data_IF_352721616597
#
_entry.id   IF_352721616597
#
_cell.length_a   1.000
_cell.length_b   1.000
_cell.length_c   1.000
_cell.angle_alpha   90.00
_cell.angle_beta   90.00
_cell.angle_gamma   90.00
#
_symmetry.space_group_name_H-M   'P 1'
#
loop_
_entity.id
_entity.type
_entity.pdbx_description
1 polymer ?
#
# COMPACT_ATOMS: atom_id res chain seq x y z
N UNK A 1 23.34 31.80 22.59
CA UNK A 1 22.40 31.90 21.73
C UNK A 1 22.37 32.03 20.51
N UNK A 2 21.18 31.10 19.52
CA UNK A 2 21.59 30.70 18.26
C UNK A 2 20.42 32.20 17.64
N UNK A 3 21.52 32.26 16.76
CA UNK A 3 21.00 33.93 15.77
C UNK A 3 20.44 33.13 14.65
N UNK A 4 18.84 33.80 14.41
CA UNK A 4 18.16 33.73 12.85
C UNK A 4 19.33 34.16 11.76
N UNK A 5 18.61 33.32 10.41
CA UNK A 5 19.21 34.05 9.59
C UNK A 5 19.56 35.39 9.41
N UNK A 6 18.65 36.34 9.26
CA UNK A 6 18.34 37.51 9.11
C UNK A 6 19.19 38.43 10.21
N UNK A 7 19.17 37.66 11.90
CA UNK A 7 19.93 38.25 12.92
C UNK A 7 21.25 38.24 12.61
N UNK A 8 21.78 37.02 12.11
CA UNK A 8 23.11 36.47 11.61
C UNK A 8 23.45 37.75 10.51
N UNK A 9 23.25 37.97 9.51
CA UNK A 9 23.10 38.42 8.20
C UNK A 9 23.37 39.91 8.71
N UNK A 10 22.75 40.68 9.51
CA UNK A 10 22.36 42.28 10.40
C UNK A 10 23.86 42.05 11.15
N UNK A 11 24.17 41.17 11.88
CA UNK A 11 25.60 40.67 13.14
C UNK A 11 26.40 40.83 12.34
N UNK A 12 26.86 40.12 11.43
CA UNK A 12 27.77 40.37 10.28
C UNK A 12 28.24 41.41 9.36
N UNK A 13 27.07 42.09 9.13
CA UNK A 13 26.84 43.43 8.37
C UNK A 13 28.28 44.56 9.57
N UNK A 14 27.48 44.23 10.77
CA UNK A 14 27.81 44.93 11.85
C UNK A 14 29.69 44.93 12.24
N UNK A 15 29.74 43.03 12.19
CA UNK A 15 31.48 42.76 12.32
C UNK A 15 32.15 43.17 11.33
N UNK A 16 31.72 42.98 10.12
CA UNK A 16 32.29 43.51 8.96
C UNK A 16 33.12 44.86 9.16
N UNK A 17 31.84 45.48 9.31
CA UNK A 17 32.41 47.53 9.78
C UNK A 17 33.25 47.33 10.92
N UNK A 18 33.19 46.22 11.78
CA UNK A 18 34.49 46.42 13.28
C UNK A 18 35.47 45.56 12.84
N UNK A 19 36.09 44.82 11.49
CA UNK A 19 36.69 43.94 11.10
C UNK A 19 38.41 44.86 10.97
N UNK A 20 38.46 46.15 10.52
CA UNK A 20 39.53 46.12 10.28
C UNK A 20 40.35 46.78 11.61
N UNK A 21 39.73 47.11 12.47
CA UNK A 21 39.58 47.48 13.88
C UNK A 21 40.21 46.04 14.80
N UNK A 22 39.67 44.97 14.25
CA UNK A 22 39.80 43.81 15.00
C UNK A 22 40.74 42.53 14.50
N UNK A 23 41.11 43.34 13.32
CA UNK A 23 42.05 42.36 12.78
C UNK A 23 43.43 43.08 12.07
N UNK A 24 43.20 44.36 11.54
CA UNK A 24 43.75 45.33 10.65
C UNK A 24 44.70 46.35 11.91
N UNK A 25 44.30 46.63 13.15
CA UNK A 25 45.07 46.97 13.52
C UNK A 25 44.72 48.74 13.85
N UNK A 26 43.67 49.00 12.79
CA UNK A 26 43.09 50.69 12.34
C UNK A 26 42.46 51.37 14.06
N UNK A 27 42.68 52.54 14.40
CA UNK A 27 41.35 52.88 15.66
C UNK A 27 40.35 52.72 14.90
N UNK A 28 39.59 52.40 16.55
CA UNK A 28 38.31 52.24 16.02
C UNK A 28 37.32 53.66 16.08
N UNK A 29 38.06 54.74 16.23
CA UNK A 29 37.64 56.49 15.93
C UNK A 29 37.70 56.38 14.35
N UNK A 30 38.70 55.90 13.81
CA UNK A 30 38.70 55.81 12.36
C UNK A 30 38.07 54.99 11.74
N UNK A 31 37.56 53.46 12.24
CA UNK A 31 36.81 52.81 11.48
C UNK A 31 35.42 53.42 11.66
N UNK A 32 35.33 53.67 12.93
CA UNK A 32 33.33 54.28 13.04
C UNK A 32 33.44 55.79 12.06
N UNK A 33 34.50 56.12 11.78
CA UNK A 33 34.39 57.40 10.55
C UNK A 33 33.90 56.92 9.47
N UNK A 34 35.05 56.46 8.76
CA UNK A 34 34.88 55.10 7.79
C UNK A 34 33.54 54.62 7.21
N UNK A 35 32.64 54.08 8.22
CA UNK A 35 31.55 53.70 8.24
C UNK A 35 30.73 54.07 8.83
N UNK A 36 30.58 55.62 8.79
CA UNK A 36 29.23 56.49 8.94
C UNK A 36 28.87 56.44 10.18
N UNK A 37 29.43 55.60 11.22
CA UNK A 37 28.84 55.10 12.26
C UNK A 37 29.16 56.31 13.60
N UNK A 38 28.54 56.72 14.95
CA UNK A 38 28.77 57.42 15.69
C UNK A 38 30.42 57.06 16.61
N UNK A 39 30.95 57.06 16.97
CA UNK A 39 31.95 56.54 18.17
C UNK A 39 31.71 55.93 18.98
N UNK A 40 30.75 56.53 19.96
CA UNK A 40 29.90 55.36 20.84
C UNK A 40 29.55 53.94 20.77
N UNK A 41 28.91 54.46 19.37
CA UNK A 41 27.86 52.80 18.73
C UNK A 41 29.11 51.87 18.65
N UNK A 42 30.27 52.40 17.69
CA UNK A 42 31.05 51.76 17.90
C UNK A 42 31.98 50.63 18.89
N UNK A 43 31.97 51.96 19.55
CA UNK A 43 32.50 51.17 20.83
C UNK A 43 31.47 50.30 21.75
N UNK A 44 30.54 50.72 21.75
CA UNK A 44 29.48 49.48 22.35
C UNK A 44 28.72 48.51 21.74
N UNK A 45 29.66 48.02 20.37
CA UNK A 45 29.53 46.70 19.52
C UNK A 45 30.79 46.23 19.79
N UNK A 46 31.65 47.02 19.65
CA UNK A 46 33.03 46.12 20.35
C UNK A 46 33.15 45.76 21.33
N UNK A 47 32.21 46.37 22.18
CA UNK A 47 32.40 45.90 23.96
C UNK A 47 31.11 44.46 23.95
N UNK A 48 30.01 44.35 23.28
CA UNK A 48 29.70 43.33 23.19
C UNK A 48 29.72 42.37 22.50
N UNK A 49 30.70 42.51 21.49
CA UNK A 49 31.12 41.48 20.24
C UNK A 49 32.34 40.71 21.56
N UNK A 50 33.42 41.51 21.95
CA UNK A 50 34.19 41.14 23.07
C UNK A 50 33.54 40.08 23.95
N UNK A 51 32.34 40.35 24.62
CA UNK A 51 31.78 39.84 25.75
C UNK A 51 30.91 38.22 25.13
N UNK A 52 30.26 38.19 24.10
CA UNK A 52 29.35 37.54 23.38
C UNK A 52 29.69 37.18 22.00
N UNK A 53 30.76 37.39 21.21
CA UNK A 53 31.07 37.25 19.90
C UNK A 53 30.15 37.82 18.64
N UNK A 54 29.79 37.15 17.74
CA UNK A 54 29.23 37.53 16.72
C UNK A 54 27.65 37.93 17.60
N UNK A 55 27.05 36.66 18.18
CA UNK A 55 25.67 36.83 19.41
C UNK A 55 25.34 38.18 19.68
N UNK A 56 26.69 38.92 20.30
CA UNK A 56 26.23 40.47 21.02
C UNK A 56 26.08 41.70 19.63
N UNK A 57 26.10 41.18 18.68
CA UNK A 57 26.14 42.29 16.93
C UNK A 57 24.72 42.13 16.89
N UNK A 58 24.08 41.51 17.18
CA UNK A 58 22.58 40.85 16.66
C UNK A 58 21.35 41.84 17.11
N UNK A 59 20.75 42.73 16.64
CA UNK A 59 19.17 43.24 17.67
C UNK A 59 18.79 42.30 17.89
N UNK A 60 18.48 42.63 19.17
CA UNK A 60 17.44 42.30 20.34
C UNK A 60 16.13 43.18 19.87
N UNK A 61 15.31 42.11 19.58
CA UNK A 61 13.74 42.63 19.37
C UNK A 61 13.42 43.00 20.83
N UNK A 62 12.52 44.11 20.89
CA UNK A 62 11.98 44.95 21.97
C UNK A 62 10.71 44.18 21.85
N UNK A 63 10.58 42.89 23.28
CA UNK A 63 9.21 42.99 23.52
C UNK A 63 8.44 43.53 23.80
N UNK A 64 7.37 44.02 22.71
CA UNK A 64 6.23 44.58 22.80
C UNK A 64 5.26 43.82 22.73
N UNK A 65 4.46 43.03 23.96
CA UNK A 65 3.36 42.23 23.64
C UNK A 65 3.09 41.76 25.02
N UNK A 66 1.86 42.25 24.91
CA UNK A 66 0.90 41.97 26.55
C UNK A 66 1.19 40.35 26.73
N UNK A 67 1.88 40.01 27.72
CA UNK A 67 2.10 38.82 28.18
C UNK A 67 0.61 37.91 28.71
N UNK A 68 0.21 37.17 28.05
CA UNK A 68 -1.19 36.49 28.48
C UNK A 68 -0.75 35.17 29.57
N UNK A 69 -1.60 35.34 30.83
CA UNK A 69 -1.60 34.59 32.05
C UNK A 69 -0.80 33.45 31.48
N UNK A 70 0.27 32.78 31.94
CA UNK A 70 0.80 31.49 31.38
C UNK A 70 -0.14 30.27 31.90
N UNK A 71 -1.13 30.46 33.01
CA UNK A 71 -2.20 29.49 33.06
C UNK A 71 -3.31 29.82 32.33
N UNK A 72 -4.13 30.92 32.19
CA UNK A 72 -4.63 30.53 30.89
C UNK A 72 -4.32 30.44 29.34
N UNK A 73 -3.16 30.25 29.14
CA UNK A 73 -2.32 29.42 27.83
C UNK A 73 -2.79 28.09 28.20
N UNK A 74 -2.22 27.45 29.43
CA UNK A 74 -2.25 26.28 29.70
C UNK A 74 -3.40 25.63 29.61
N UNK A 75 -4.47 26.22 29.92
CA UNK A 75 -6.33 26.23 30.03
C UNK A 75 -6.08 25.97 28.52
N UNK A 76 -5.99 27.26 27.55
CA UNK A 76 -6.51 27.07 25.95
C UNK A 76 -5.89 25.77 25.27
N UNK A 77 -4.09 25.71 25.50
CA UNK A 77 -4.25 24.23 24.93
C UNK A 77 -4.65 22.91 25.64
N UNK A 78 -4.64 23.05 27.12
CA UNK A 78 -5.44 21.72 27.36
C UNK A 78 -6.62 21.32 26.61
N UNK A 79 -7.92 22.47 26.43
CA UNK A 79 -9.09 22.23 26.03
C UNK A 79 -8.49 22.14 24.61
N UNK A 80 -7.43 22.83 23.44
CA UNK A 80 -7.56 22.42 22.24
C UNK A 80 -7.04 20.51 22.21
N UNK A 81 -6.42 20.06 22.53
CA UNK A 81 -5.85 19.02 23.15
C UNK A 81 -7.02 17.74 23.26
N UNK A 82 -8.20 18.35 23.56
CA UNK A 82 -9.54 17.38 24.01
C UNK A 82 -9.66 16.40 22.96
N UNK A 83 -10.39 15.28 23.04
CA UNK A 83 -11.16 14.48 21.99
C UNK A 83 -12.68 14.46 22.41
N UNK A 84 -13.68 14.74 22.13
CA UNK A 84 -13.59 15.06 20.48
C UNK A 84 -13.42 16.56 20.55
N UNK A 85 -12.53 17.25 19.46
CA UNK A 85 -11.71 18.92 19.10
C UNK A 85 -12.98 19.53 19.11
N UNK A 86 -13.04 20.51 20.40
CA UNK A 86 -14.04 21.21 20.54
C UNK A 86 -13.93 23.03 19.38
N UNK A 87 -14.33 23.45 18.96
CA UNK A 87 -13.98 24.10 18.25
C UNK A 87 -13.36 25.44 18.74
N UNK A 88 -12.92 26.87 18.07
CA UNK A 88 -12.34 27.85 18.69
C UNK A 88 -12.85 28.74 19.67
N UNK A 89 -14.35 28.60 19.33
CA UNK A 89 -15.27 29.78 19.88
C UNK A 89 -15.71 28.51 20.83
N UNK A 90 -15.98 27.17 21.11
CA UNK A 90 -16.92 26.99 22.19
C UNK A 90 -15.11 26.74 23.10
N UNK A 91 -14.05 26.98 22.60
CA UNK A 91 -12.55 26.85 23.97
C UNK A 91 -12.73 28.36 24.19
N UNK A 92 -12.99 29.36 23.54
CA UNK A 92 -13.22 30.67 23.72
C UNK A 92 -14.27 31.33 24.71
N UNK A 93 -15.31 30.44 24.75
CA UNK A 93 -16.67 30.50 25.86
C UNK A 93 -16.18 29.91 27.32
N UNK A 94 -15.30 28.64 27.07
CA UNK A 94 -15.06 27.67 28.32
C UNK A 94 -14.32 28.93 29.18
N UNK A 95 -13.11 29.33 28.43
CA UNK A 95 -11.61 29.39 29.14
C UNK A 95 -12.33 31.04 29.17
N UNK A 96 -13.48 32.27 29.01
CA UNK A 96 -14.19 33.16 29.27
C UNK A 96 -14.64 33.09 30.82
N UNK A 97 -15.63 32.00 30.92
CA UNK A 97 -16.12 31.56 32.07
C UNK A 97 -14.96 31.14 33.18
N UNK A 98 -14.15 30.72 32.86
CA UNK A 98 -12.94 30.32 33.91
C UNK A 98 -12.42 31.57 34.59
N UNK A 99 -11.54 32.14 33.50
CA UNK A 99 -11.15 33.62 33.71
C UNK A 99 -11.85 34.56 34.30
N UNK A 100 -13.58 34.81 34.31
CA UNK A 100 -14.41 35.27 35.27
C UNK A 100 -14.05 34.77 36.22
N UNK A 101 -14.47 33.37 36.88
CA UNK A 101 -14.44 32.87 37.96
C UNK A 101 -13.08 33.18 38.66
N UNK A 102 -11.99 33.19 37.87
CA UNK A 102 -10.75 33.13 38.95
C UNK A 102 -10.01 34.97 38.59
N UNK A 103 -10.90 35.83 38.15
CA UNK A 103 -10.86 36.91 38.31
C UNK A 103 -9.71 37.40 37.66
N UNK A 104 -9.70 36.88 36.42
CA UNK A 104 -7.94 36.64 35.10
C UNK A 104 -8.40 37.83 34.41
N UNK A 105 -7.60 38.63 33.19
CA UNK A 105 -8.08 39.40 32.76
C UNK A 105 -8.40 38.82 31.44
N UNK A 106 -9.31 39.45 30.78
CA UNK A 106 -10.68 39.39 29.83
C UNK A 106 -9.55 38.61 28.55
N UNK A 107 -9.74 37.45 27.92
CA UNK A 107 -9.03 37.06 26.97
C UNK A 107 -10.05 36.67 25.83
N UNK A 108 -9.51 37.83 24.84
CA UNK A 108 -9.83 38.50 23.03
C UNK A 108 -9.77 36.60 22.47
N UNK A 109 -11.35 36.77 21.98
CA UNK A 109 -11.08 35.89 20.90
C UNK A 109 -9.93 35.77 19.95
N UNK A 110 -9.26 36.89 19.64
CA UNK A 110 -8.06 37.05 18.49
C UNK A 110 -6.46 36.47 19.41
N UNK A 111 -6.63 36.29 20.73
CA UNK A 111 -5.52 35.51 21.70
C UNK A 111 -6.18 34.40 21.53
N UNK A 112 -7.33 33.62 21.74
CA UNK A 112 -7.70 31.85 21.72
C UNK A 112 -6.80 31.79 20.86
N UNK A 113 -7.90 32.14 19.57
CA UNK A 113 -7.46 32.32 18.18
C UNK A 113 -5.62 31.72 17.89
N UNK A 114 -4.93 32.84 18.11
CA UNK A 114 -3.45 32.81 18.11
C UNK A 114 -3.00 31.50 18.90
N UNK A 115 -3.11 31.26 20.00
CA UNK A 115 -2.56 30.61 20.98
C UNK A 115 -2.71 28.94 20.22
N UNK A 116 -4.41 28.92 20.03
CA UNK A 116 -4.85 27.62 19.26
C UNK A 116 -4.03 27.26 17.68
N UNK A 117 -3.85 28.37 17.26
CA UNK A 117 -3.18 28.25 16.43
C UNK A 117 -1.49 28.55 16.24
N UNK A 118 -1.09 28.35 16.87
CA UNK A 118 0.04 28.46 17.20
C UNK A 118 0.67 27.16 18.04
N UNK A 119 -0.38 26.21 18.14
CA UNK A 119 -0.07 25.10 18.59
C UNK A 119 0.55 24.11 17.77
N UNK A 120 1.71 23.08 17.94
CA UNK A 120 2.47 22.27 17.34
C UNK A 120 1.57 21.52 16.21
N UNK A 121 0.86 21.73 14.81
CA UNK A 121 0.57 20.52 13.93
C UNK A 121 0.48 19.15 14.50
N UNK A 122 1.79 18.96 14.46
CA UNK A 122 2.09 17.44 15.12
C UNK A 122 1.66 16.96 16.62
N UNK A 123 1.37 17.96 17.54
CA UNK A 123 1.06 17.78 18.79
C UNK A 123 -0.47 17.62 18.73
N UNK A 124 -1.23 18.24 17.89
CA UNK A 124 -2.69 18.66 17.98
C UNK A 124 -3.39 17.07 16.92
N UNK A 125 -2.61 16.49 16.11
CA UNK A 125 -2.23 15.52 14.82
C UNK A 125 -2.71 14.78 16.16
N UNK A 126 -1.55 14.19 16.72
CA UNK A 126 -1.26 13.26 18.21
C UNK A 126 -2.85 12.78 19.21
N UNK A 127 -2.69 14.54 19.31
CA UNK A 127 -4.07 14.63 20.50
C UNK A 127 -4.86 14.05 19.96
N UNK A 128 -5.62 14.65 18.40
CA UNK A 128 -6.98 14.14 17.75
C UNK A 128 -7.64 13.38 17.11
N UNK A 129 -5.71 12.65 16.35
CA UNK A 129 -5.93 10.78 15.43
C UNK A 129 -5.31 10.26 16.06
N UNK A 130 -4.58 10.40 17.16
CA UNK A 130 -3.88 9.40 17.67
C UNK A 130 -2.49 8.61 17.05
N UNK A 131 -2.03 7.81 17.61
CA UNK A 131 -0.44 7.32 17.25
C UNK A 131 -0.53 6.91 16.22
N UNK A 132 -1.70 6.75 15.50
CA UNK A 132 -1.79 6.14 14.14
C UNK A 132 -2.11 7.35 13.05
N UNK A 133 -2.89 8.06 13.31
CA UNK A 133 -2.95 9.59 12.34
C UNK A 133 -1.81 10.41 12.62
N UNK A 134 -1.17 10.46 13.65
CA UNK A 134 0.38 11.15 13.62
C UNK A 134 1.48 10.12 13.09
N UNK A 135 1.37 8.82 13.07
CA UNK A 135 2.63 8.17 11.93
C UNK A 135 2.01 8.33 10.37
N UNK A 136 0.93 8.48 10.11
CA UNK A 136 0.49 8.40 8.72
C UNK A 136 1.09 9.73 8.08
N UNK A 137 1.55 10.85 9.19
CA UNK A 137 1.78 12.53 8.63
C UNK A 137 2.78 12.63 8.74
N UNK A 138 3.61 12.23 9.98
CA UNK A 138 4.85 12.61 10.70
C UNK A 138 5.91 12.06 10.78
N UNK A 139 5.02 10.50 10.74
CA UNK A 139 6.47 9.78 10.70
C UNK A 139 7.44 9.97 9.58
N UNK A 140 9.05 9.43 10.34
CA UNK A 140 9.90 9.40 8.93
C UNK A 140 10.03 8.32 8.84
N UNK A 141 9.26 7.67 6.98
CA UNK A 141 9.59 6.47 6.87
C UNK A 141 10.91 6.33 6.23
N UNK A 142 11.28 5.34 6.61
CA UNK A 142 12.50 4.70 5.40
C UNK A 142 12.50 4.12 4.29
N UNK A 143 11.98 4.68 3.06
CA UNK A 143 11.48 3.97 1.65
C UNK A 143 13.10 2.70 1.64
N UNK A 144 12.46 1.60 2.00
CA UNK A 144 13.65 0.24 1.37
C UNK A 144 13.06 0.20 0.07
N UNK A 145 14.11 -0.24 -1.39
CA UNK A 145 13.77 -0.62 -2.49
C UNK A 145 15.29 -1.71 -3.05
N UNK A 146 14.54 -2.84 -3.08
CA UNK A 146 14.99 -4.18 -3.62
C UNK A 146 16.19 -3.92 -4.80
N UNK A 147 17.59 -4.20 -4.55
CA UNK A 147 18.41 -4.05 -5.60
C UNK A 147 18.63 -4.41 -6.38
N UNK A 148 17.63 -5.25 -7.16
CA UNK A 148 17.59 -5.63 -8.43
C UNK A 148 16.39 -6.20 -8.54
N UNK A 149 15.85 -6.46 -9.86
CA UNK A 149 14.26 -7.13 -10.00
C UNK A 149 14.15 -8.05 -9.40
N UNK A 150 13.25 -8.86 -9.32
CA UNK A 150 13.17 -10.55 -8.87
C UNK A 150 13.14 -10.63 -7.62
N UNK A 151 14.07 -9.61 -6.93
CA UNK A 151 14.72 -10.18 -5.45
C UNK A 151 13.68 -9.91 -4.29
N UNK A 152 12.60 -9.21 -4.61
CA UNK A 152 11.33 -8.72 -3.60
C UNK A 152 10.31 -8.78 -4.69
N UNK A 153 9.04 -9.12 -4.60
CA UNK A 153 7.58 -8.76 -4.91
C UNK A 153 6.85 -8.82 -3.70
N UNK A 154 5.74 -7.51 -4.21
CA UNK A 154 5.07 -7.33 -3.12
C UNK A 154 3.40 -7.95 -3.85
N UNK A 155 3.26 -8.69 -2.45
CA UNK A 155 2.00 -9.07 -3.18
C UNK A 155 0.50 -8.46 -2.19
N UNK A 156 -0.41 -8.35 -2.59
CA UNK A 156 -1.47 -7.99 -2.04
C UNK A 156 -3.20 -7.47 -2.63
N UNK A 157 -4.18 -7.71 -2.24
CA UNK A 157 -5.32 -7.37 -2.76
C UNK A 157 -6.47 -5.91 -1.99
N UNK A 158 -6.90 -5.84 -3.09
CA UNK A 158 -8.15 -4.34 -3.23
C UNK A 158 -9.29 -4.58 -3.90
N UNK A 159 -10.27 -4.17 -3.05
CA UNK A 159 -11.70 -4.30 -3.88
C UNK A 159 -11.80 -3.51 -4.95
N UNK A 160 -12.23 -3.40 -5.94
CA UNK A 160 -12.04 -2.34 -7.00
C UNK A 160 -13.08 -1.81 -6.94
N UNK A 161 -12.87 -0.27 -7.39
CA UNK A 161 -14.51 0.43 -7.57
C UNK A 161 -15.15 0.72 -8.82
N UNK A 162 -15.56 -0.71 -9.51
CA UNK A 162 -15.85 -0.86 -10.41
C UNK A 162 -17.19 -1.77 -10.06
N UNK A 163 -18.22 -1.98 -10.96
CA UNK A 163 -19.02 -2.79 -10.65
C UNK A 163 -19.39 -3.89 -12.29
N UNK A 164 -18.79 -5.23 -12.30
CA UNK A 164 -19.08 -6.29 -13.52
C UNK A 164 -20.10 -6.81 -12.94
N UNK A 165 -20.72 -7.39 -14.32
CA UNK A 165 -21.94 -8.73 -14.49
C UNK A 165 -21.10 -9.76 -13.75
N UNK A 166 -21.32 -10.83 -13.22
CA UNK A 166 -21.53 -12.15 -13.05
C UNK A 166 -22.15 -13.08 -14.03
N UNK A 167 -22.33 -14.08 -14.61
CA UNK A 167 -22.64 -14.85 -14.95
C UNK A 167 -24.21 -14.82 -15.49
N UNK A 168 -24.69 -14.69 -14.04
CA UNK A 168 -26.44 -14.41 -13.76
C UNK A 168 -26.87 -13.06 -14.26
N UNK A 169 -26.04 -12.15 -14.64
CA UNK A 169 -26.43 -10.80 -14.89
C UNK A 169 -26.29 -9.92 -13.81
N UNK A 170 -25.74 -10.44 -12.73
CA UNK A 170 -25.55 -9.31 -11.55
C UNK A 170 -24.72 -8.64 -11.12
N UNK A 171 -24.57 -7.44 -11.52
CA UNK A 171 -23.71 -5.95 -10.80
C UNK A 171 -22.93 -6.81 -9.33
N UNK A 172 -21.89 -7.00 -9.33
CA UNK A 172 -20.51 -7.25 -8.34
C UNK A 172 -19.64 -6.63 -8.48
N UNK A 173 -19.13 -6.20 -7.21
CA UNK A 173 -17.50 -5.33 -7.08
C UNK A 173 -16.46 -6.66 -7.32
N UNK A 174 -15.44 -6.38 -7.89
CA UNK A 174 -14.48 -7.65 -7.88
C UNK A 174 -13.23 -7.33 -7.32
N UNK A 175 -13.11 -8.32 -6.55
CA UNK A 175 -11.53 -8.09 -6.04
C UNK A 175 -10.39 -8.87 -6.99
N UNK A 176 -9.35 -7.23 -6.89
CA UNK A 176 -7.52 -7.97 -7.32
C UNK A 176 -6.77 -8.08 -6.42
N UNK A 177 -6.21 -9.13 -6.79
CA UNK A 177 -4.60 -9.62 -6.21
C UNK A 177 -3.59 -8.98 -7.20
N UNK A 178 -2.59 -8.29 -6.61
CA UNK A 178 -1.56 -8.17 -7.57
C UNK A 178 -0.40 -8.40 -6.51
N UNK A 179 0.31 -8.94 -7.75
CA UNK A 179 1.81 -9.20 -7.72
C UNK A 179 2.98 -8.07 -8.15
N UNK A 180 3.55 -7.32 -7.25
CA UNK A 180 4.30 -6.01 -7.80
C UNK A 180 6.12 -6.28 -7.21
N UNK A 181 6.96 -6.51 -8.30
CA UNK A 181 8.08 -5.95 -8.11
C UNK A 181 8.54 -4.82 -7.14
N UNK A 182 9.31 -5.00 -6.35
CA UNK A 182 9.60 -3.98 -5.37
C UNK A 182 10.89 -2.85 -5.94
N UNK A 183 11.55 -3.33 -7.02
CA UNK A 183 12.53 -2.88 -7.25
C UNK A 183 12.47 -1.96 -9.02
N UNK A 184 11.64 -2.68 -9.53
CA UNK A 184 11.12 -2.18 -11.12
C UNK A 184 10.23 -1.70 -11.00
N UNK A 185 8.81 -1.71 -10.25
CA UNK A 185 7.36 -1.10 -10.15
C UNK A 185 7.15 -1.77 -11.32
N UNK A 186 7.45 -3.50 -11.09
CA UNK A 186 6.45 -3.94 -12.45
C UNK A 186 5.23 -4.79 -12.08
N UNK A 187 4.43 -5.28 -12.96
CA UNK A 187 3.77 -6.11 -12.49
C UNK A 187 4.06 -7.64 -12.88
N UNK A 188 4.39 -8.40 -11.99
CA UNK A 188 4.64 -9.71 -13.01
C UNK A 188 3.62 -10.44 -13.38
N UNK A 189 2.42 -10.02 -12.01
CA UNK A 189 1.26 -11.06 -12.52
C UNK A 189 -0.17 -10.32 -11.36
N UNK A 190 -1.11 -10.81 -11.86
CA UNK A 190 -2.21 -10.35 -10.96
C UNK A 190 -3.30 -11.16 -11.19
N UNK A 191 -4.67 -11.78 -10.54
CA UNK A 191 -6.14 -12.21 -10.43
C UNK A 191 -7.07 -11.13 -10.27
N UNK A 192 -8.36 -11.71 -10.93
CA UNK A 192 -9.64 -10.59 -10.47
C UNK A 192 -10.62 -11.85 -10.18
N UNK A 193 -11.37 -11.90 -8.80
CA UNK A 193 -12.24 -12.76 -8.84
C UNK A 193 -13.29 -12.16 -7.86
N UNK A 194 -14.77 -12.70 -8.31
CA UNK A 194 -16.11 -11.70 -7.92
C UNK A 194 -16.16 -12.18 -6.46
N UNK A 195 -15.38 -12.99 -5.74
CA UNK A 195 -15.50 -13.54 -4.16
C UNK A 195 -14.47 -12.74 -3.74
N UNK A 196 -14.77 -12.62 -2.05
CA UNK A 196 -13.92 -12.31 -1.42
C UNK A 196 -12.00 -12.90 -1.71
N UNK A 197 -10.91 -12.12 -1.07
CA UNK A 197 -9.90 -12.98 -1.35
C UNK A 197 -9.80 -14.29 -0.60
N UNK A 198 -9.02 -15.09 -1.21
CA UNK A 198 -8.68 -16.69 -1.08
C UNK A 198 -7.80 -16.96 -1.48
N UNK A 199 -7.06 -18.23 -0.84
CA UNK A 199 -5.92 -18.68 -1.53
C UNK A 199 -5.88 -18.94 -2.78
N UNK A 200 -6.57 -19.92 -3.85
CA UNK A 200 -7.02 -19.73 -5.26
C UNK A 200 -6.73 -18.92 -5.52
N UNK A 201 -7.10 -17.07 -5.48
CA UNK A 201 -6.68 -16.14 -6.17
C UNK A 201 -5.26 -15.83 -6.50
N UNK A 202 -4.78 -16.28 -5.12
CA UNK A 202 -3.32 -15.91 -4.64
C UNK A 202 -2.37 -16.83 -4.95
N UNK A 203 -2.95 -18.36 -5.74
CA UNK A 203 -2.42 -18.26 -6.14
C UNK A 203 -2.46 -18.83 -7.46
N UNK A 204 -3.14 -18.06 -8.01
CA UNK A 204 -3.30 -17.37 -9.82
C UNK A 204 -2.89 -16.41 -10.02
N UNK A 205 -2.55 -15.37 -9.15
CA UNK A 205 -1.80 -14.48 -9.36
C UNK A 205 -0.19 -14.55 -9.45
N UNK A 206 0.31 -15.09 -8.55
CA UNK A 206 1.51 -16.06 -7.99
C UNK A 206 1.86 -16.95 -9.77
N UNK A 207 0.67 -17.82 -10.04
CA UNK A 207 1.46 -18.76 -10.64
C UNK A 207 1.31 -18.22 -12.55
N UNK A 208 0.50 -16.92 -12.19
CA UNK A 208 0.51 -15.65 -13.40
C UNK A 208 2.19 -15.32 -13.25
N UNK A 209 2.30 -14.33 -12.19
CA UNK A 209 3.74 -13.80 -11.84
C UNK A 209 4.59 -14.86 -12.34
N UNK A 210 5.07 -16.10 -11.77
CA UNK A 210 5.98 -17.06 -11.94
C UNK A 210 6.24 -17.27 -13.26
N UNK A 211 5.51 -17.84 -14.01
CA UNK A 211 5.52 -18.52 -15.06
C UNK A 211 5.66 -17.66 -16.54
N UNK A 212 6.12 -17.44 -17.69
CA UNK A 212 6.18 -16.73 -18.57
C UNK A 212 4.76 -17.04 -19.05
N UNK A 213 4.54 -15.56 -20.05
CA UNK A 213 3.49 -15.62 -20.71
C UNK A 213 3.70 -15.28 -22.13
N UNK A 214 2.71 -15.41 -22.88
CA UNK A 214 2.31 -16.11 -24.33
C UNK A 214 3.12 -14.27 -24.62
N UNK A 215 2.22 -13.60 -24.20
CA UNK A 215 2.96 -11.99 -24.88
C UNK A 215 4.23 -11.69 -24.37
N UNK A 216 5.17 -11.51 -25.62
CA UNK A 216 6.24 -10.59 -25.35
C UNK A 216 6.70 -9.33 -24.73
N UNK A 217 5.45 -8.91 -24.89
CA UNK A 217 5.34 -7.30 -23.77
C UNK A 217 5.22 -7.59 -22.75
N UNK A 218 4.65 -8.78 -21.80
CA UNK A 218 4.97 -8.69 -20.73
C UNK A 218 5.79 -10.21 -20.43
N UNK A 219 7.28 -9.56 -20.22
CA UNK A 219 8.06 -10.16 -20.26
C UNK A 219 8.59 -10.99 -18.55
N UNK A 220 7.91 -10.04 -17.79
CA UNK A 220 8.21 -10.27 -15.90
C UNK A 220 7.72 -11.73 -15.88
N UNK A 221 8.43 -12.64 -15.29
CA UNK A 221 8.47 -13.66 -14.65
C UNK A 221 9.41 -13.93 -13.92
N UNK A 222 9.20 -15.20 -13.34
CA UNK A 222 10.34 -15.89 -12.18
C UNK A 222 10.30 -16.15 -11.16
N UNK A 223 11.03 -16.62 -10.26
CA UNK A 223 10.63 -17.50 -8.58
C UNK A 223 11.51 -16.24 -7.95
N UNK A 224 10.72 -15.24 -7.05
CA UNK A 224 11.19 -14.30 -6.48
C UNK A 224 11.98 -14.94 -5.59
N UNK A 225 13.34 -14.27 -4.79
CA UNK A 225 13.98 -14.18 -3.64
C UNK A 225 13.17 -14.19 -2.41
N UNK A 226 12.22 -12.74 -2.29
CA UNK A 226 11.36 -12.48 -1.21
C UNK A 226 9.87 -12.44 -1.54
N UNK A 227 9.33 -12.83 -0.79
CA UNK A 227 7.78 -12.43 -1.05
C UNK A 227 6.94 -11.87 0.34
N UNK A 228 6.66 -10.59 -0.03
CA UNK A 228 6.57 -9.45 1.18
C UNK A 228 4.53 -9.72 1.06
N UNK A 229 4.23 -10.02 1.99
CA UNK A 229 2.65 -9.92 1.71
C UNK A 229 2.35 -9.41 3.59
N UNK A 230 1.11 -9.31 3.82
CA UNK A 230 0.45 -8.74 5.06
C UNK A 230 0.06 -10.11 5.58
N UNK A 231 -0.47 -10.03 7.05
CA UNK A 231 -1.32 -10.79 7.32
C UNK A 231 -2.87 -11.91 7.22
N UNK A 232 -2.69 -11.39 6.13
CA UNK A 232 -4.50 -11.97 5.40
C UNK A 232 -4.09 -13.39 5.71
N UNK A 233 -5.86 -14.38 5.84
CA UNK A 233 -5.62 -15.25 6.00
C UNK A 233 -5.10 -16.24 5.06
N UNK A 234 -5.08 -15.94 3.77
CA UNK A 234 -4.73 -16.76 2.79
C UNK A 234 -3.08 -16.41 2.85
N UNK A 235 -2.57 -15.45 2.79
CA UNK A 235 -0.82 -15.38 2.69
C UNK A 235 -0.38 -15.67 4.07
N UNK A 236 -0.85 -15.83 5.17
CA UNK A 236 -0.87 -17.10 6.13
C UNK A 236 -0.84 -18.55 6.08
N UNK A 237 -1.40 -19.18 4.90
CA UNK A 237 -2.23 -20.50 5.11
C UNK A 237 -0.79 -21.37 5.11
N UNK A 238 -1.12 -22.76 5.30
CA UNK A 238 -0.35 -23.29 5.25
C UNK A 238 0.36 -23.84 3.80
N UNK A 239 -0.48 -23.71 2.74
CA UNK A 239 -0.45 -23.62 1.66
C UNK A 239 0.18 -23.18 0.54
N UNK A 240 0.29 -21.62 1.41
CA UNK A 240 1.46 -20.81 0.88
C UNK A 240 2.67 -20.95 1.45
N UNK A 241 2.72 -21.06 2.60
CA UNK A 241 4.26 -21.79 3.02
C UNK A 241 4.82 -22.68 2.17
N UNK A 242 3.69 -23.54 2.57
CA UNK A 242 4.85 -25.25 1.43
C UNK A 242 4.83 -24.32 0.31
N UNK A 243 4.11 -23.90 -0.26
CA UNK A 243 4.84 -23.04 -2.14
C UNK A 243 6.19 -22.45 -1.89
N UNK A 244 6.12 -21.38 -0.73
CA UNK A 244 7.31 -21.24 -0.60
C UNK A 244 8.28 -21.73 -0.31
N UNK A 245 8.15 -22.79 0.69
CA UNK A 245 9.66 -23.72 0.57
C UNK A 245 9.47 -24.28 -0.08
N UNK A 246 9.23 -25.29 -1.22
CA UNK A 246 9.08 -25.70 -2.25
C UNK A 246 9.95 -25.10 -3.37
N UNK A 247 9.01 -23.57 -3.47
CA UNK A 247 9.80 -22.68 -4.75
C UNK A 247 11.26 -22.00 -3.93
N UNK A 248 11.73 -22.00 -2.86
CA UNK A 248 12.82 -21.71 -1.89
C UNK A 248 12.10 -19.93 -2.05
N UNK A 249 11.26 -19.50 -1.85
CA UNK A 249 10.94 -18.54 -1.54
C UNK A 249 10.90 -18.08 0.12
N UNK A 250 11.74 -17.14 0.33
CA UNK A 250 11.33 -16.20 1.90
C UNK A 250 10.16 -15.89 2.01
N UNK A 251 9.15 -15.99 2.53
CA UNK A 251 8.01 -15.56 2.69
C UNK A 251 8.05 -14.66 4.28
N UNK A 252 8.22 -13.35 4.03
CA UNK A 252 8.14 -11.84 4.99
C UNK A 252 6.80 -11.48 5.07
N UNK A 253 6.13 -11.26 6.31
CA UNK A 253 5.06 -10.75 6.77
C UNK A 253 5.14 -9.09 7.17
N UNK A 254 4.19 -8.34 6.71
CA UNK A 254 4.38 -6.93 7.17
C UNK A 254 4.24 -6.84 8.50
N UNK A 255 4.81 -6.13 9.71
CA UNK A 255 4.53 -6.28 11.01
C UNK A 255 3.17 -5.52 10.93
N UNK A 256 2.87 -6.25 12.03
CA UNK A 256 1.07 -5.95 12.50
C UNK A 256 0.94 -4.59 12.88
N UNK A 257 0.22 -3.55 12.35
CA UNK A 257 -0.17 -2.58 12.74
C UNK A 257 1.00 -1.55 12.81
N UNK A 258 1.70 -1.88 11.25
CA UNK A 258 2.55 -1.11 10.62
C UNK A 258 3.17 -0.99 9.47
N UNK A 259 2.16 -0.67 8.16
CA UNK A 259 2.33 -1.05 6.90
C UNK A 259 3.10 -0.31 6.14
N UNK A 260 4.22 0.42 6.74
CA UNK A 260 4.92 0.82 5.92
C UNK A 260 6.10 0.35 4.97
N UNK A 261 5.96 -1.16 4.78
CA UNK A 261 6.41 -1.62 3.36
C UNK A 261 5.71 -1.68 2.39
N UNK A 262 4.33 -1.25 2.30
CA UNK A 262 3.12 -1.59 1.20
C UNK A 262 3.10 -0.08 0.57
N UNK A 263 3.80 0.85 0.58
CA UNK A 263 3.63 1.95 0.07
C UNK A 263 3.70 2.12 -1.59
N UNK A 264 4.35 0.79 -2.09
CA UNK A 264 5.08 0.82 -3.64
C UNK A 264 3.12 0.42 -4.16
N UNK A 265 3.02 -0.96 -3.85
CA UNK A 265 1.76 -1.73 -3.94
C UNK A 265 0.58 -0.98 -4.00
N UNK A 266 0.47 -0.12 -2.75
CA UNK A 266 -0.48 1.44 -2.42
C UNK A 266 -0.66 1.70 -3.50
N UNK A 267 0.49 2.48 -3.95
CA UNK A 267 0.53 3.71 -5.16
C UNK A 267 -0.06 2.92 -6.43
N UNK A 268 0.38 1.45 -6.84
CA UNK A 268 0.01 0.78 -7.49
C UNK A 268 -1.63 0.90 -7.74
N UNK A 269 -2.38 0.37 -6.88
CA UNK A 269 -3.75 0.73 -6.52
C UNK A 269 -4.54 1.67 -6.82
N UNK A 270 -3.60 2.87 -6.11
CA UNK A 270 -4.07 4.11 -6.73
C UNK A 270 -4.14 5.04 -7.86
N UNK A 271 -2.98 4.41 -8.67
CA UNK A 271 -2.85 4.76 -10.22
C UNK A 271 -3.94 4.07 -11.04
N UNK A 272 -4.75 2.54 -10.66
CA UNK A 272 -5.77 1.85 -11.17
C UNK A 272 -7.34 2.96 -10.74
N UNK A 273 -7.31 3.10 -9.67
CA UNK A 273 -8.85 3.96 -9.02
C UNK A 273 -8.57 4.82 -10.05
N UNK A 274 -7.36 6.51 -10.15
CA UNK A 274 -7.09 7.21 -10.82
C UNK A 274 -7.13 7.51 -12.09
N UNK A 275 -6.81 6.15 -12.69
CA UNK A 275 -6.10 6.10 -14.27
C UNK A 275 -7.47 5.32 -14.78
N UNK A 276 -7.12 4.31 -14.77
CA UNK A 276 -8.12 2.91 -15.44
C UNK A 276 -9.56 3.10 -14.76
N UNK A 277 -10.25 2.63 -13.72
CA UNK A 277 -11.43 2.41 -13.49
C UNK A 277 -12.31 3.69 -13.67
N UNK A 278 -12.32 4.80 -13.80
CA UNK A 278 -13.36 5.85 -14.33
C UNK A 278 -13.23 5.77 -15.54
N UNK A 279 -12.90 5.35 -16.71
CA UNK A 279 -12.92 5.32 -18.15
C UNK A 279 -13.86 4.46 -18.14
N UNK A 280 -14.04 2.81 -16.71
CA UNK A 280 -14.90 1.88 -17.62
C UNK A 280 -16.45 2.20 -16.82
N UNK A 281 -16.83 1.12 -17.70
CA UNK A 281 -18.86 1.18 -17.20
C UNK A 281 -18.58 0.66 -16.02
N UNK A 282 -19.61 1.56 -15.26
CA UNK A 282 -19.66 0.48 -13.71
C UNK A 282 -19.01 0.72 -13.02
N UNK A 283 -18.32 2.27 -12.89
CA UNK A 283 -17.22 2.83 -12.02
C UNK A 283 -18.00 3.27 -10.81
N UNK A 284 -17.20 2.97 -9.63
CA UNK A 284 -18.15 4.10 -8.59
C UNK A 284 -17.34 4.93 -7.86
N UNK A 285 -18.15 6.17 -8.01
CA UNK A 285 -17.93 7.17 -7.30
C UNK A 285 -18.66 7.31 -6.29
N UNK A 286 -17.89 7.76 -4.81
CA UNK A 286 -18.65 7.63 -3.28
C UNK A 286 -19.43 6.34 -3.32
N UNK A 287 -19.37 5.36 -3.65
CA UNK A 287 -19.93 3.95 -3.74
C UNK A 287 -20.61 3.51 -4.64
N UNK A 288 -20.72 4.84 -5.20
CA UNK A 288 -22.56 4.32 -6.44
C UNK A 288 -22.19 4.65 -7.48
N UNK A 289 -22.71 3.67 -8.49
CA UNK A 289 -22.35 3.94 -9.88
C UNK A 289 -22.51 4.78 -10.40
N UNK A 290 -21.51 5.49 -11.49
CA UNK A 290 -21.17 6.98 -12.54
C UNK A 290 -22.22 6.42 -13.41
N UNK A 291 -21.59 5.32 -14.23
CA UNK A 291 -22.26 4.57 -15.39
C UNK A 291 -23.08 3.23 -14.97
N UNK A 292 -24.05 2.58 -16.11
CA UNK A 292 -24.29 1.59 -15.81
C UNK A 292 -23.41 0.51 -15.94
N UNK A 293 -23.66 -0.52 -15.20
CA UNK A 293 -22.41 -1.79 -15.50
C UNK A 293 -22.53 -2.79 -16.48
N UNK A 294 -21.65 -2.97 -17.21
CA UNK A 294 -21.92 -3.58 -18.48
C UNK A 294 -20.52 -4.41 -19.32
N UNK A 295 -19.97 -4.63 -18.02
CA UNK A 295 -18.19 -5.57 -18.32
C UNK A 295 -18.66 -6.84 -17.71
N UNK A 296 -18.32 -7.70 -18.22
CA UNK A 296 -18.20 -8.96 -17.59
C UNK A 296 -16.87 -9.00 -16.95
N UNK A 297 -16.16 -9.91 -16.26
CA UNK A 297 -14.93 -10.12 -15.87
C UNK A 297 -13.88 -10.07 -16.51
N UNK A 298 -14.22 -10.71 -17.78
CA UNK A 298 -13.46 -11.15 -18.92
C UNK A 298 -12.73 -10.01 -19.68
N UNK A 299 -14.26 -9.08 -19.84
CA UNK A 299 -13.80 -7.48 -20.23
C UNK A 299 -13.00 -6.59 -19.42
N UNK A 300 -12.91 -6.88 -18.11
CA UNK A 300 -12.32 -6.23 -16.95
C UNK A 300 -10.84 -6.69 -17.57
N UNK A 301 -10.45 -7.65 -17.09
CA UNK A 301 -9.33 -8.54 -17.08
C UNK A 301 -8.75 -8.22 -18.58
N UNK A 302 -9.32 -7.83 -19.81
CA UNK A 302 -8.57 -7.56 -20.58
C UNK A 302 -8.24 -6.27 -20.90
N UNK A 303 -9.29 -5.33 -20.64
CA UNK A 303 -8.62 -4.23 -19.93
C UNK A 303 -7.84 -3.64 -19.10
N UNK A 304 -7.69 -4.61 -17.86
CA UNK A 304 -6.64 -4.24 -16.79
C UNK A 304 -5.06 -4.93 -17.13
N UNK A 305 -5.71 -5.99 -18.47
CA UNK A 305 -4.12 -6.76 -19.17
C UNK A 305 -3.85 -5.14 -19.89
N UNK A 306 -4.29 -4.79 -20.64
CA UNK A 306 -4.13 -3.50 -21.51
C UNK A 306 -3.42 -2.45 -20.97
N UNK A 307 -3.88 -1.87 -19.74
CA UNK A 307 -3.50 -0.82 -19.43
C UNK A 307 -2.03 -1.14 -18.80
N UNK A 308 -2.09 -2.71 -18.02
CA UNK A 308 -0.90 -2.87 -17.30
C UNK A 308 0.09 -2.92 -18.45
N UNK A 309 0.41 -3.43 -19.44
CA UNK A 309 1.08 -3.67 -20.61
C UNK A 309 1.59 -2.06 -21.31
N UNK A 310 0.37 -1.66 -21.53
CA UNK A 310 0.47 -0.57 -22.38
C UNK A 310 0.80 0.51 -22.39
N UNK A 311 0.14 0.92 -21.30
CA UNK A 311 0.57 2.43 -20.44
C UNK A 311 1.74 1.69 -19.05
N UNK A 312 1.31 1.20 -18.28
CA UNK A 312 1.67 1.16 -16.54
C UNK A 312 3.04 0.79 -16.50
N UNK A 313 3.40 -0.35 -17.53
CA UNK A 313 4.50 -0.67 -17.81
C UNK A 313 5.50 0.37 -18.49
N UNK A 314 5.11 0.89 -19.78
CA UNK A 314 5.28 2.09 -20.30
C UNK A 314 6.10 3.21 -19.94
N UNK A 315 5.18 3.73 -19.10
CA UNK A 315 5.36 5.18 -18.50
C UNK A 315 6.38 4.88 -17.46
N UNK A 316 7.40 6.05 -17.57
CA UNK A 316 8.49 6.51 -16.40
C UNK A 316 7.97 7.02 -15.33
N UNK A 317 8.25 6.47 -14.29
CA UNK A 317 8.05 6.35 -13.04
C UNK A 317 8.38 7.58 -12.21
N UNK A 318 8.15 8.27 -12.04
CA UNK A 318 8.55 9.71 -10.88
C UNK A 318 10.01 9.52 -10.00
N UNK A 319 9.72 8.27 -9.42
CA UNK A 319 10.95 8.00 -8.53
C UNK A 319 11.83 7.62 -8.79
N UNK A 320 11.95 6.76 -9.75
CA UNK A 320 13.09 5.87 -10.55
C UNK A 320 13.20 6.62 -11.95
N UNK A 321 13.01 7.43 -12.52
CA UNK A 321 12.92 8.22 -13.74
C UNK A 321 13.13 7.11 -14.68
N UNK A 322 12.22 5.69 -14.65
CA UNK A 322 12.67 4.92 -15.77
C UNK A 322 11.31 3.65 -15.98
N UNK A 323 11.00 3.46 -16.97
CA UNK A 323 9.56 2.64 -17.01
C UNK A 323 9.86 1.39 -15.86
N UNK A 324 8.39 0.78 -15.76
CA UNK A 324 8.76 -0.24 -14.93
C UNK A 324 9.20 -1.43 -16.03
N UNK A 325 9.08 -1.38 -17.10
CA UNK A 325 9.27 -2.77 -18.56
C UNK A 325 11.02 -2.14 -18.48
N UNK A 326 11.43 -1.16 -18.99
CA UNK A 326 12.87 -0.89 -18.95
C UNK A 326 13.54 -1.78 -17.84
N UNK A 327 12.99 -0.67 -16.53
CA UNK A 327 13.97 -1.40 -15.63
C UNK A 327 13.97 -3.12 -15.02
N UNK A 328 12.95 -3.68 -15.54
CA UNK A 328 12.64 -5.03 -15.52
C UNK A 328 13.90 -5.89 -16.10
N UNK A 329 14.00 -4.71 -17.45
CA UNK A 329 14.82 -5.84 -18.64
C UNK A 329 16.57 -5.50 -18.45
N UNK A 330 16.29 -4.50 -17.07
CA UNK A 330 18.12 -3.80 -16.74
C UNK A 330 19.00 -4.96 -16.56
N UNK A 331 20.24 -4.68 -16.93
CA UNK A 331 21.43 -5.73 -17.06
C UNK A 331 21.23 -6.81 -17.49
N UNK A 332 20.09 -7.29 -18.30
CA UNK A 332 20.31 -8.19 -19.10
C UNK A 332 20.12 -9.84 -17.77
N UNK A 333 19.34 -9.92 -16.95
CA UNK A 333 19.14 -10.88 -15.98
C UNK A 333 18.22 -11.63 -16.24
N UNK A 334 18.47 -12.91 -16.36
CA UNK A 334 17.59 -14.10 -16.52
C UNK A 334 16.79 -14.80 -15.42
N UNK A 335 15.48 -14.63 -15.20
CA UNK A 335 14.54 -15.14 -14.56
C UNK A 335 14.91 -16.91 -14.45
N UNK A 336 15.22 -16.97 -12.74
CA UNK A 336 14.69 -18.64 -12.31
C UNK A 336 13.06 -18.88 -12.40
N UNK A 337 13.03 -19.91 -13.55
CA UNK A 337 11.42 -20.69 -13.54
C UNK A 337 11.58 -22.18 -13.10
N UNK A 338 10.57 -22.22 -12.60
CA UNK A 338 10.21 -23.92 -12.28
C UNK A 338 10.45 -25.03 -13.46
N UNK A 339 10.60 -25.88 -13.29
CA UNK A 339 10.82 -26.96 -14.34
C UNK A 339 10.11 -27.06 -15.66
N UNK A 340 8.97 -27.38 -15.15
CA UNK A 340 7.71 -27.12 -16.32
C UNK A 340 6.48 -26.50 -15.55
N UNK A 341 5.57 -26.41 -16.30
CA UNK A 341 4.14 -26.11 -15.92
C UNK A 341 3.32 -26.81 -15.05
N UNK A 342 3.87 -28.09 -15.30
CA UNK A 342 2.91 -28.92 -14.65
C UNK A 342 3.42 -29.11 -13.26
N UNK A 343 4.41 -28.72 -12.67
CA UNK A 343 4.99 -29.04 -11.67
C UNK A 343 4.52 -27.38 -10.89
N UNK A 344 4.60 -26.47 -11.68
CA UNK A 344 4.20 -25.19 -11.03
C UNK A 344 3.02 -25.47 -10.63
N UNK A 345 1.93 -25.66 -11.53
CA UNK A 345 0.12 -25.82 -11.13
C UNK A 345 0.06 -27.07 -9.84
N UNK A 346 0.75 -28.03 -10.10
CA UNK A 346 0.72 -28.99 -8.83
C UNK A 346 0.58 -28.29 -7.62
N UNK A 347 1.62 -26.93 -7.38
CA UNK A 347 2.38 -26.81 -6.17
C UNK A 347 1.03 -25.28 -5.86
N UNK A 348 0.49 -25.03 -6.99
CA UNK A 348 -0.58 -23.53 -6.85
C UNK A 348 -1.97 -24.01 -6.72
N UNK A 349 -2.05 -24.57 -7.89
CA UNK A 349 -3.38 -24.29 -7.83
C UNK A 349 -4.21 -26.19 -7.82
N UNK A 350 -3.42 -27.02 -7.44
CA UNK A 350 -4.68 -27.97 -7.33
C UNK A 350 -4.59 -28.58 -5.81
N UNK A 351 -5.88 -28.71 -5.96
CA UNK A 351 -6.35 -29.22 -4.69
C UNK A 351 -6.60 -30.46 -4.50
N UNK A 352 -5.90 -31.09 -3.01
CA UNK A 352 -5.78 -32.44 -2.41
C UNK A 352 -7.21 -32.62 -2.23
N UNK A 353 -7.82 -33.83 -2.60
CA UNK A 353 -8.79 -34.34 -1.67
C UNK A 353 -8.42 -35.83 -1.94
N UNK A 354 -9.21 -36.64 -0.73
CA UNK A 354 -9.35 -38.14 -0.70
C UNK A 354 -10.60 -38.91 -1.59
N UNK A 355 -9.96 -39.61 -2.39
CA UNK A 355 -11.71 -40.90 -3.14
C UNK A 355 -10.88 -42.21 -3.00
N UNK A 356 -12.18 -43.08 -4.04
CA UNK A 356 -12.09 -44.33 -3.22
C UNK A 356 -12.25 -44.46 -4.93
N UNK A 357 -11.37 -45.05 -5.95
CA UNK A 357 -11.27 -45.79 -7.17
C UNK A 357 -12.67 -46.59 -6.95
N UNK A 358 -13.84 -46.61 -7.65
CA UNK A 358 -14.69 -47.31 -7.93
C UNK A 358 -14.60 -48.23 -9.41
N UNK A 359 -15.41 -49.08 -9.43
CA UNK A 359 -15.42 -50.28 -10.67
C UNK A 359 -15.58 -49.39 -12.28
N UNK A 360 -16.19 -48.09 -12.14
CA UNK A 360 -16.23 -47.25 -13.13
C UNK A 360 -15.27 -45.93 -13.33
N UNK A 361 -14.57 -45.43 -12.24
CA UNK A 361 -14.04 -44.60 -12.31
C UNK A 361 -13.90 -43.94 -10.37
N UNK A 362 -13.40 -42.93 -10.81
CA UNK A 362 -13.40 -41.79 -9.62
C UNK A 362 -14.73 -41.20 -10.08
N UNK A 363 -15.44 -40.75 -8.19
CA UNK A 363 -16.35 -39.67 -8.55
C UNK A 363 -16.09 -38.44 -7.76
N UNK A 364 -15.87 -37.46 -8.38
CA UNK A 364 -15.96 -36.20 -7.63
C UNK A 364 -16.99 -35.06 -8.65
N UNK A 365 -17.50 -34.32 -7.59
CA UNK A 365 -18.20 -33.28 -7.91
C UNK A 365 -19.17 -33.36 -9.04
N UNK A 366 -20.30 -34.74 -9.15
CA UNK A 366 -20.85 -35.31 -10.19
C UNK A 366 -20.57 -35.54 -11.27
N UNK A 367 -19.05 -35.40 -11.43
CA UNK A 367 -18.47 -35.94 -12.50
C UNK A 367 -17.39 -36.93 -12.62
N UNK A 368 -17.62 -38.38 -13.22
CA UNK A 368 -16.84 -38.80 -13.12
C UNK A 368 -15.65 -39.38 -14.21
N UNK A 369 -14.62 -39.42 -13.96
CA UNK A 369 -12.78 -39.91 -14.27
C UNK A 369 -12.43 -41.04 -14.41
N UNK A 370 -12.32 -41.72 -15.46
CA UNK A 370 -11.17 -42.51 -15.91
C UNK A 370 -10.20 -42.04 -16.91
N UNK A 371 -9.06 -43.42 -16.26
CA UNK A 371 -8.31 -44.00 -16.96
C UNK A 371 -8.07 -45.20 -16.76
N UNK A 372 -7.42 -46.52 -17.88
CA UNK A 372 -7.13 -47.73 -17.53
C UNK A 372 -6.36 -48.26 -16.60
N UNK A 373 -5.39 -47.32 -16.12
CA UNK A 373 -4.58 -47.54 -14.91
C UNK A 373 -5.41 -47.62 -13.67
N UNK A 374 -5.97 -47.12 -13.91
CA UNK A 374 -7.34 -47.46 -12.38
C UNK A 374 -7.73 -48.45 -12.16
N UNK A 375 -7.81 -49.69 -13.30
CA UNK A 375 -8.37 -50.78 -12.83
C UNK A 375 -7.25 -51.56 -11.80
N UNK A 376 -6.33 -51.46 -11.46
CA UNK A 376 -5.27 -52.01 -10.40
C UNK A 376 -5.91 -51.54 -9.07
N UNK A 377 -6.18 -50.95 -9.15
CA UNK A 377 -6.62 -50.22 -7.63
C UNK A 377 -7.94 -50.12 -7.18
N UNK A 378 -9.00 -50.58 -7.73
CA UNK A 378 -10.69 -50.88 -7.76
C UNK A 378 -10.54 -50.72 -6.17
N UNK A 379 -11.15 -50.11 -5.67
CA UNK A 379 -11.67 -49.94 -4.08
C UNK A 379 -10.66 -49.56 -3.16
N UNK A 380 -9.45 -49.18 -3.77
CA UNK A 380 -8.37 -48.59 -2.92
C UNK A 380 -8.42 -46.99 -2.24
N UNK A 381 -7.93 -46.34 -2.05
CA UNK A 381 -8.05 -45.00 -1.33
C UNK A 381 -7.07 -44.11 -2.44
N UNK A 382 -7.36 -43.16 -3.07
CA UNK A 382 -6.12 -42.15 -3.29
C UNK A 382 -6.36 -40.94 -3.31
N UNK A 383 -5.40 -40.10 -3.95
CA UNK A 383 -5.59 -38.92 -2.86
C UNK A 383 -5.89 -38.23 -4.44
N UNK A 384 -6.85 -37.93 -5.21
CA UNK A 384 -6.97 -36.66 -5.75
C UNK A 384 -6.82 -35.23 -6.11
N UNK A 385 -5.69 -34.52 -7.15
CA UNK A 385 -5.24 -33.33 -7.12
C UNK A 385 -6.11 -32.60 -8.54
N UNK A 386 -6.87 -31.49 -8.34
CA UNK A 386 -7.59 -30.87 -9.46
C UNK A 386 -7.39 -29.56 -9.38
N UNK A 387 -7.00 -28.52 -10.60
CA UNK A 387 -7.25 -27.29 -10.75
C UNK A 387 -9.10 -27.28 -10.63
N UNK A 388 -9.46 -26.02 -9.70
CA UNK A 388 -10.89 -25.52 -9.33
C UNK A 388 -11.43 -25.08 -10.49
N UNK A 389 -10.34 -24.71 -11.36
CA UNK A 389 -11.06 -23.62 -12.92
C UNK A 389 -11.17 -24.57 -13.72
N UNK A 390 -10.66 -25.99 -13.80
CA UNK A 390 -11.04 -27.07 -14.58
C UNK A 390 -10.62 -28.32 -14.12
N UNK A 391 -11.88 -28.70 -13.28
CA UNK A 391 -12.85 -29.76 -12.76
C UNK A 391 -12.19 -31.03 -14.26
N UNK A 392 -12.47 -31.00 -15.60
CA UNK A 392 -12.78 -32.05 -16.27
C UNK A 392 -11.25 -33.31 -16.54
N UNK A 393 -10.42 -32.85 -15.67
CA UNK A 393 -9.12 -33.71 -15.49
C UNK A 393 -8.41 -33.80 -13.99
N UNK A 394 -8.72 -34.76 -13.59
CA UNK A 394 -7.90 -34.83 -12.37
C UNK A 394 -6.27 -35.63 -12.33
N UNK A 395 -5.43 -35.42 -11.55
CA UNK A 395 -4.02 -35.98 -11.26
C UNK A 395 -4.99 -37.12 -10.03
N UNK A 396 -4.30 -38.54 -9.82
CA UNK A 396 -4.47 -39.24 -9.08
C UNK A 396 -3.23 -39.66 -8.51
N UNK A 397 -2.98 -39.98 -6.75
CA UNK A 397 -2.15 -40.03 -6.47
C UNK A 397 -2.19 -41.28 -4.99
N UNK A 398 -1.42 -42.58 -5.67
CA UNK A 398 -1.48 -43.24 -4.40
C UNK A 398 -0.53 -43.06 -3.24
N UNK A 399 -0.59 -43.03 -2.28
CA UNK A 399 0.60 -43.29 -1.43
C UNK A 399 1.79 -42.35 -1.95
N UNK A 400 1.18 -41.14 -2.24
CA UNK A 400 1.75 -39.64 -2.28
C UNK A 400 2.64 -40.26 -3.92
N UNK A 401 2.69 -41.50 -4.59
CA UNK A 401 3.20 -41.55 -5.77
C UNK A 401 2.06 -41.00 -6.71
N UNK A 402 2.46 -40.27 -7.93
CA UNK A 402 1.46 -40.14 -9.08
C UNK A 402 1.59 -40.89 -9.58
N UNK A 403 0.46 -41.77 -10.01
CA UNK A 403 -0.59 -42.75 -10.70
C UNK A 403 -0.62 -42.23 -12.29
N UNK A 404 -1.66 -41.45 -12.64
CA UNK A 404 -2.43 -41.16 -14.02
C UNK A 404 -2.77 -39.47 -14.20
N UNK A 405 -3.27 -39.21 -14.96
CA UNK A 405 -4.38 -38.28 -14.76
C UNK A 405 -5.45 -39.09 -15.82
N UNK A 406 -6.78 -38.72 -14.14
CA UNK A 406 -8.01 -39.08 -14.89
C UNK A 406 -8.57 -38.28 -15.46
N UNK A 407 -9.61 -38.29 -16.47
CA UNK A 407 -10.33 -37.35 -17.48
C UNK A 407 -11.63 -37.53 -17.61
N UNK A 408 -12.58 -36.81 -17.28
CA UNK A 408 -14.36 -36.95 -17.58
C UNK A 408 -14.46 -37.66 -18.82
N UNK A 409 -15.07 -39.03 -18.87
CA UNK A 409 -14.95 -39.17 -20.79
C UNK A 409 -15.92 -38.17 -21.47
N UNK A 410 -17.04 -37.77 -20.18
CA UNK A 410 -18.47 -37.18 -20.73
C UNK A 410 -18.34 -35.68 -21.33
N UNK A 411 -17.10 -35.25 -20.93
CA UNK A 411 -16.95 -33.63 -20.66
C UNK A 411 -15.16 -33.36 -21.46
N UNK A 412 -14.86 -34.19 -22.13
CA UNK A 412 -13.62 -34.59 -22.91
C UNK A 412 -13.84 -33.19 -23.82
N UNK A 413 -12.96 -32.13 -24.06
CA UNK A 413 -12.61 -31.27 -24.75
C UNK A 413 -14.06 -30.21 -24.44
N UNK A 414 -14.10 -29.80 -23.25
CA UNK A 414 -14.77 -28.88 -22.24
C UNK A 414 -13.96 -28.62 -21.27
N UNK A 415 -14.06 -26.76 -20.71
CA UNK A 415 -13.39 -26.70 -19.82
C UNK A 415 -14.82 -26.48 -18.44
N UNK A 416 -14.65 -27.19 -17.37
CA UNK A 416 -15.91 -26.88 -16.36
C UNK A 416 -15.11 -26.65 -14.60
N UNK A 417 -15.50 -25.30 -14.44
CA UNK A 417 -15.09 -24.93 -13.36
C UNK A 417 -15.87 -25.24 -12.23
N UNK A 418 -15.39 -25.29 -11.26
CA UNK A 418 -16.02 -25.97 -9.52
C UNK A 418 -17.14 -24.58 -9.78
N UNK A 419 -16.64 -23.78 -9.62
CA UNK A 419 -17.93 -22.62 -9.61
C UNK A 419 -19.02 -22.73 -10.72
N UNK A 420 -18.58 -23.10 -11.70
CA UNK A 420 -20.17 -23.38 -12.65
C UNK A 420 -20.93 -24.53 -11.92
N UNK A 421 -20.19 -25.65 -11.55
CA UNK A 421 -21.15 -26.34 -10.95
C UNK A 421 -21.81 -26.27 -9.50
N UNK A 422 -20.85 -25.15 -8.44
CA UNK A 422 -21.87 -24.55 -7.42
C UNK A 422 -23.37 -23.72 -8.22
N UNK A 423 -23.02 -22.59 -8.98
CA UNK A 423 -24.01 -22.20 -9.78
C UNK A 423 -25.25 -23.06 -10.18
N UNK A 424 -24.66 -23.88 -11.31
CA UNK A 424 -25.91 -24.80 -11.27
C UNK A 424 -26.69 -25.28 -10.62
N UNK A 425 -26.25 -25.96 -9.22
CA UNK A 425 -26.56 -26.11 -8.06
C UNK A 425 -27.73 -25.43 -7.45
N UNK A 426 -27.07 -24.19 -7.42
CA UNK A 426 -27.33 -22.99 -6.90
C UNK A 426 -29.06 -22.83 -7.43
N UNK A 427 -29.01 -22.55 -8.94
CA UNK A 427 -29.86 -22.37 -9.45
C UNK A 427 -30.82 -24.00 -9.63
N UNK A 428 -30.84 -24.67 -9.71
CA UNK A 428 -31.58 -25.94 -9.39
C UNK A 428 -32.15 -26.06 -8.20
N UNK A 429 -31.46 -25.62 -6.76
CA UNK A 429 -32.07 -25.63 -5.85
C UNK A 429 -33.24 -24.55 -5.41
N UNK A 430 -32.83 -23.03 -6.50
CA UNK A 430 -33.56 -22.26 -6.41
C UNK A 430 -35.04 -22.77 -6.80
N UNK A 431 -34.85 -23.46 -8.28
CA UNK A 431 -36.38 -23.45 -8.58
C UNK A 431 -37.09 -24.75 -8.07
N UNK A 432 -36.54 -25.96 -7.11
CA UNK A 432 -37.12 -27.03 -6.43
C UNK A 432 -37.86 -25.93 -5.30
N UNK A 433 -36.89 -25.12 -4.46
CA UNK A 433 -37.81 -24.08 -3.54
C UNK A 433 -38.82 -23.34 -4.29
N UNK A 434 -38.94 -23.00 -5.09
CA UNK A 434 -39.86 -22.49 -5.91
C UNK A 434 -41.21 -22.80 -5.96
N UNK A 435 -41.23 -24.53 -6.49
CA UNK A 435 -42.10 -25.42 -6.49
C UNK A 435 -42.66 -25.85 -4.73
N UNK A 436 -42.04 -25.50 -3.42
CA UNK A 436 -42.60 -26.09 -2.95
C UNK A 436 -43.34 -24.77 -2.04
N UNK A 437 -42.84 -23.50 -2.52
CA UNK A 437 -43.93 -22.26 -1.80
C UNK A 437 -44.68 -21.71 -3.00
N UNK A 438 -45.57 -22.83 -3.83
CA UNK A 438 -46.23 -22.47 -4.68
C UNK A 438 -46.92 -23.96 -3.69
#
# INVERSE_FOLDING_TARGET
MELTPAQRTEAMRRYRMLEPHLTGGVPLARVAREAGIGERTARRWLAHYQAHGLSGLARTPRQTGRTTRPELVQLIEGLALTRPPPSIAAIHRRVSTVADHQKWPVTSYSTVYAIVRGLDPELLTLAHDGTAGWRDRYELVYRRTADAPNRMWQIDHTLLDVLVLDPAGTAVRPWLTVVLDDHSRAVPGYSITLGAPSTLGTSLALRQAIWTKADPSWPMCGIPEILYADHGSDFISDHLRQVAADLKITLIHSTVARPQGRGKIERFFGTLTSELLPELPGHLDHGRPVTTPALSVTDLDHRMRGFIIEQYHQRPHRETGESPHRRWLADGWLPQLPENIEALDLLLVQVATGRIVHRDGIHFQGLRYLDPVLAAYVREPVTIRYDPRDITAIRVFHHDRYLCTAISPEHSGRTISLKDIDTARRAHRRRLRSQIHE
#
